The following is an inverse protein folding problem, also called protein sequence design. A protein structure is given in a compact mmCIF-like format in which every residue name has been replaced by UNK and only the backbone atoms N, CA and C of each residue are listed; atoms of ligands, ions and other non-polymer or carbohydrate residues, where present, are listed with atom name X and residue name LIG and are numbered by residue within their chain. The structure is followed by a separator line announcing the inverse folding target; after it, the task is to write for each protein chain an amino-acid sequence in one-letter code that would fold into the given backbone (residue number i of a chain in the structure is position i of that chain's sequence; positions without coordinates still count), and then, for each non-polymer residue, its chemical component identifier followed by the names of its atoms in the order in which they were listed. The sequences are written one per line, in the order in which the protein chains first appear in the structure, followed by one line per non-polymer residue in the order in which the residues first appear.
data_IF_528210727971
#
_entry.id   IF_528210727971
#
_cell.length_a   1.000
_cell.length_b   1.000
_cell.length_c   1.000
_cell.angle_alpha   90.00
_cell.angle_beta   90.00
_cell.angle_gamma   90.00
#
_symmetry.space_group_name_H-M   'P 1'
#
loop_
_entity.id
_entity.type
_entity.pdbx_description
1 polymer ?
#
# COMPACT_ATOMS: atom_id res chain seq x y z
N UNK A 1 84.47 -1.03 -54.79
CA UNK A 1 83.68 -1.52 -53.33
C UNK A 1 84.15 -0.73 -52.16
N UNK A 2 83.80 0.64 -52.13
CA UNK A 2 82.10 1.29 -51.21
C UNK A 2 81.99 0.72 -49.84
N UNK A 3 82.22 1.71 -49.01
CA UNK A 3 81.49 1.84 -47.80
C UNK A 3 82.75 2.86 -47.23
N UNK A 4 81.80 3.40 -45.96
CA UNK A 4 80.72 4.08 -45.78
C UNK A 4 80.89 5.87 -44.61
N UNK A 5 80.12 6.25 -45.11
CA UNK A 5 80.62 7.79 -44.24
C UNK A 5 80.37 7.66 -43.09
N UNK A 6 80.44 7.55 -41.86
CA UNK A 6 79.85 7.77 -40.11
C UNK A 6 78.66 8.61 -40.42
N UNK A 7 78.00 8.17 -39.47
CA UNK A 7 76.37 8.76 -39.16
C UNK A 7 76.20 10.07 -38.27
N UNK A 8 76.46 10.76 -38.36
CA UNK A 8 76.02 12.27 -36.92
C UNK A 8 75.06 11.73 -36.28
N UNK A 9 75.11 11.82 -34.97
CA UNK A 9 73.86 10.73 -34.37
C UNK A 9 73.47 12.09 -34.02
N UNK A 10 72.24 12.78 -34.16
CA UNK A 10 71.80 14.14 -33.57
C UNK A 10 70.59 13.36 -32.28
N UNK A 11 71.25 13.64 -31.23
CA UNK A 11 70.59 13.24 -30.23
C UNK A 11 68.85 14.12 -29.97
N UNK A 12 67.91 13.33 -30.09
CA UNK A 12 66.62 13.99 -30.19
C UNK A 12 66.14 14.36 -28.95
N UNK A 13 66.42 16.12 -28.81
CA UNK A 13 65.88 15.78 -26.56
C UNK A 13 64.43 15.85 -26.71
N UNK A 14 64.17 15.10 -25.80
CA UNK A 14 62.67 14.90 -25.04
C UNK A 14 62.39 16.22 -24.58
N UNK A 15 61.39 16.75 -25.69
CA UNK A 15 60.74 17.99 -24.54
C UNK A 15 59.55 17.48 -23.65
N UNK A 16 60.32 17.87 -22.46
CA UNK A 16 59.27 18.06 -21.39
C UNK A 16 58.04 18.90 -21.15
N UNK A 17 56.95 18.74 -21.67
CA UNK A 17 55.90 19.81 -21.38
C UNK A 17 55.68 20.10 -19.89
N UNK A 18 55.74 21.55 -19.85
CA UNK A 18 55.81 22.05 -18.09
C UNK A 18 54.25 21.66 -18.44
N UNK A 19 53.56 20.19 -17.13
CA UNK A 19 52.14 20.49 -16.86
C UNK A 19 51.55 21.41 -15.95
N UNK A 20 51.29 22.32 -16.56
CA UNK A 20 50.74 23.97 -15.50
C UNK A 20 49.92 23.03 -14.18
N UNK A 21 50.20 23.08 -13.31
CA UNK A 21 49.27 22.68 -12.46
C UNK A 21 48.07 23.51 -12.41
N UNK A 22 47.93 24.30 -12.49
CA UNK A 22 46.23 25.33 -12.68
C UNK A 22 45.15 24.43 -13.55
N UNK A 23 45.64 23.61 -14.55
CA UNK A 23 45.13 23.06 -15.82
C UNK A 23 44.21 21.62 -14.74
N UNK A 24 44.73 21.48 -13.38
CA UNK A 24 44.63 20.19 -12.64
C UNK A 24 43.62 20.79 -11.49
N UNK A 25 43.93 21.85 -11.07
CA UNK A 25 43.33 22.50 -10.16
C UNK A 25 41.44 22.80 -10.64
N UNK A 26 41.66 23.19 -12.23
CA UNK A 26 40.48 23.80 -12.53
C UNK A 26 39.81 22.82 -13.04
N UNK A 27 40.07 21.54 -13.54
CA UNK A 27 39.07 20.71 -13.89
C UNK A 27 38.59 19.69 -12.49
N UNK A 28 39.43 19.59 -11.35
CA UNK A 28 38.94 18.50 -10.28
C UNK A 28 37.95 19.47 -9.37
N UNK A 29 38.29 20.67 -8.97
CA UNK A 29 37.31 21.26 -8.74
C UNK A 29 35.87 21.27 -8.97
N UNK A 30 35.53 21.96 -10.55
CA UNK A 30 34.11 21.61 -10.82
C UNK A 30 33.51 20.21 -10.76
N UNK A 31 34.37 19.00 -11.01
CA UNK A 31 33.93 17.71 -11.17
C UNK A 31 33.69 17.39 -9.98
N UNK A 32 34.79 17.79 -8.45
CA UNK A 32 34.30 17.08 -7.48
C UNK A 32 32.72 18.18 -6.55
N UNK A 33 32.70 19.55 -7.18
CA UNK A 33 31.30 20.02 -7.45
C UNK A 33 29.96 19.05 -7.39
N UNK A 34 30.51 18.83 -8.46
CA UNK A 34 29.22 17.89 -9.84
C UNK A 34 28.92 16.78 -8.74
N UNK A 35 29.86 15.87 -8.08
CA UNK A 35 29.77 14.79 -7.61
C UNK A 35 29.21 14.86 -6.41
N UNK A 36 29.26 15.96 -5.74
CA UNK A 36 28.62 16.40 -4.08
C UNK A 36 27.59 16.67 -4.66
N UNK A 37 27.11 17.54 -5.35
CA UNK A 37 25.74 17.98 -5.88
C UNK A 37 24.59 16.84 -6.51
N UNK A 38 25.29 15.56 -7.07
CA UNK A 38 24.64 14.72 -7.22
C UNK A 38 24.51 13.45 -6.38
N UNK A 39 25.26 13.21 -5.38
CA UNK A 39 25.10 12.73 -3.98
C UNK A 39 24.16 13.72 -3.27
N UNK A 40 24.01 14.54 -3.10
CA UNK A 40 22.74 15.64 -1.95
C UNK A 40 21.97 16.01 -2.75
N UNK A 41 21.49 15.68 -3.92
CA UNK A 41 20.23 16.14 -4.74
C UNK A 41 19.72 14.97 -5.48
N UNK A 42 20.44 13.99 -5.63
CA UNK A 42 20.01 13.12 -6.74
C UNK A 42 20.35 11.62 -5.94
N UNK A 43 20.80 11.41 -5.28
CA UNK A 43 20.80 10.11 -4.58
C UNK A 43 19.50 9.61 -3.82
N UNK A 44 18.98 10.80 -2.90
CA UNK A 44 17.82 10.77 -1.94
C UNK A 44 17.02 10.71 -2.79
N UNK A 45 16.59 11.26 -3.84
CA UNK A 45 15.34 11.03 -4.99
C UNK A 45 15.41 9.68 -5.50
N UNK A 46 16.31 9.03 -5.62
CA UNK A 46 16.31 7.37 -6.06
C UNK A 46 15.67 6.52 -5.45
N UNK A 47 15.83 6.75 -3.81
CA UNK A 47 15.36 5.78 -2.49
C UNK A 47 14.12 5.80 -2.10
N UNK A 48 13.44 6.42 -2.80
CA UNK A 48 12.10 6.37 -1.92
C UNK A 48 11.11 5.34 -2.31
N UNK A 49 11.13 3.91 -2.87
CA UNK A 49 10.37 3.26 -2.79
C UNK A 49 10.36 2.74 -1.06
N UNK A 50 9.09 3.05 -0.74
CA UNK A 50 8.93 2.65 0.20
C UNK A 50 8.41 0.97 0.40
N UNK A 51 9.69 0.42 1.20
CA UNK A 51 9.34 -0.87 1.37
C UNK A 51 8.78 -1.43 2.51
N UNK A 52 7.53 -1.79 2.07
CA UNK A 52 6.46 -2.12 3.03
C UNK A 52 6.99 -2.14 4.36
N UNK A 53 6.45 -1.58 5.46
CA UNK A 53 6.96 -2.00 7.00
C UNK A 53 6.90 -3.42 7.49
N UNK A 54 7.66 -3.60 7.75
CA UNK A 54 7.51 -5.19 8.48
C UNK A 54 6.92 -4.88 9.32
N UNK A 55 5.18 -5.70 9.56
CA UNK A 55 4.09 -6.24 10.14
C UNK A 55 4.50 -7.43 11.31
N UNK A 56 5.88 -7.05 11.88
CA UNK A 56 6.19 -8.04 12.75
C UNK A 56 5.18 -8.13 13.96
N UNK A 57 3.96 -7.38 14.47
CA UNK A 57 3.60 -7.52 15.33
C UNK A 57 1.99 -8.19 15.01
N UNK A 58 1.45 -8.19 13.61
CA UNK A 58 0.71 -9.13 12.92
C UNK A 58 -0.69 -7.82 13.24
N UNK A 59 -0.40 -6.52 13.11
CA UNK A 59 -1.96 -5.60 13.17
C UNK A 59 -2.20 -5.40 11.45
N UNK A 60 -3.54 -5.41 11.59
CA UNK A 60 -4.28 -5.23 10.45
C UNK A 60 -3.35 -3.67 10.10
N UNK A 61 -3.20 -3.50 8.85
CA UNK A 61 -2.23 -2.54 7.94
C UNK A 61 -3.63 -1.88 7.54
N UNK A 62 -4.21 -1.13 7.91
CA UNK A 62 -4.94 -0.51 6.73
C UNK A 62 -4.23 0.64 6.04
N UNK A 63 -4.25 0.75 4.92
CA UNK A 63 -3.42 1.36 3.81
C UNK A 63 -4.00 2.73 4.40
N UNK A 64 -2.94 3.83 4.27
CA UNK A 64 -3.79 5.42 4.09
C UNK A 64 -4.71 5.71 3.25
N UNK A 65 -4.38 5.27 2.11
CA UNK A 65 -5.54 5.51 1.36
C UNK A 65 -6.23 4.10 0.70
N UNK A 66 -7.15 3.28 1.10
CA UNK A 66 -7.69 2.29 1.12
C UNK A 66 -8.55 2.53 -0.26
N UNK A 67 -9.02 3.65 -0.74
CA UNK A 67 -9.26 3.88 -1.52
C UNK A 67 -8.69 4.42 -3.06
N UNK A 68 -7.22 4.11 -2.88
CA UNK A 68 -6.26 4.72 -3.78
C UNK A 68 -6.10 3.30 -5.04
N UNK A 69 -5.59 3.85 -6.40
CA UNK A 69 -5.39 2.76 -7.16
C UNK A 69 -4.24 1.85 -7.20
N UNK A 70 -3.14 2.11 -5.62
CA UNK A 70 -2.22 1.45 -5.86
C UNK A 70 -2.70 0.49 -4.43
N UNK A 71 -4.20 0.44 -3.82
CA UNK A 71 -4.26 -0.20 -3.18
C UNK A 71 -5.13 -1.11 -3.14
N UNK A 72 -6.51 -0.67 -3.71
CA UNK A 72 -7.73 -1.42 -4.06
C UNK A 72 -8.75 -0.92 -5.37
N UNK A 73 -9.16 -2.15 -6.18
CA UNK A 73 -10.07 -2.48 -7.33
C UNK A 73 -11.23 -1.80 -6.49
N UNK A 74 -11.62 -0.34 -6.07
CA UNK A 74 -12.45 0.04 -5.58
C UNK A 74 -13.58 -0.77 -4.25
N UNK A 75 -13.15 -1.21 -3.24
CA UNK A 75 -13.19 -1.59 -2.09
C UNK A 75 -13.42 -0.31 -1.45
N UNK A 76 -14.82 -0.06 -0.65
CA UNK A 76 -14.40 1.37 0.02
C UNK A 76 -15.49 0.63 1.92
N UNK A 77 -15.33 1.29 2.56
CA UNK A 77 -15.58 1.35 3.82
C UNK A 77 -16.24 3.00 4.52
N UNK A 78 -17.26 2.28 4.78
CA UNK A 78 -18.19 3.38 5.59
C UNK A 78 -18.60 3.19 6.70
N UNK A 79 -18.69 3.68 7.86
CA UNK A 79 -18.88 3.43 9.16
C UNK A 79 -20.04 4.78 9.50
N UNK A 80 -21.42 4.50 9.31
CA UNK A 80 -22.23 4.84 9.77
C UNK A 80 -22.19 5.51 11.13
N UNK A 81 -23.01 6.41 11.32
CA UNK A 81 -23.34 7.34 13.05
C UNK A 81 -24.14 6.33 13.48
N UNK A 82 -24.38 5.66 14.77
CA UNK A 82 -25.38 4.92 15.19
C UNK A 82 -25.63 5.54 16.53
N UNK A 83 -27.15 5.79 16.41
CA UNK A 83 -27.54 6.87 17.51
C UNK A 83 -28.34 5.75 18.32
N UNK A 84 -29.33 5.83 19.54
CA UNK A 84 -29.81 5.53 20.32
C UNK A 84 -31.52 6.58 19.88
N UNK A 85 -32.45 5.63 19.78
CA UNK A 85 -33.36 6.23 19.34
C UNK A 85 -34.01 7.20 20.24
N UNK A 86 -34.27 8.29 19.23
CA UNK A 86 -34.78 9.24 20.41
C UNK A 86 -33.70 10.05 20.37
N UNK A 87 -32.64 10.26 20.60
CA UNK A 87 -31.41 10.89 20.89
C UNK A 87 -31.09 11.74 19.47
N UNK A 88 -30.46 13.41 19.77
CA UNK A 88 -29.93 13.34 18.53
C UNK A 88 -28.14 13.35 18.41
N UNK A 89 -27.86 12.76 17.17
CA UNK A 89 -26.67 12.74 16.86
C UNK A 89 -25.31 13.75 17.14
N UNK A 90 -24.35 13.74 17.90
CA UNK A 90 -23.09 14.41 18.25
C UNK A 90 -22.94 14.93 17.18
N UNK A 91 -23.08 14.28 15.61
CA UNK A 91 -22.49 15.10 14.52
C UNK A 91 -23.03 14.81 13.44
N UNK A 92 -23.10 15.60 12.56
CA UNK A 92 -24.13 15.37 11.57
C UNK A 92 -23.93 14.42 10.74
N UNK A 93 -24.97 13.07 10.24
CA UNK A 93 -24.17 11.79 9.76
C UNK A 93 -24.00 12.02 8.51
N UNK A 94 -23.12 11.71 7.83
CA UNK A 94 -22.46 11.68 6.53
C UNK A 94 -22.77 10.32 5.46
N UNK A 95 -23.83 11.09 4.14
CA UNK A 95 -24.37 10.04 3.47
C UNK A 95 -23.06 9.55 2.26
N UNK A 96 -22.89 8.66 2.36
CA UNK A 96 -22.12 8.03 0.96
C UNK A 96 -22.72 7.67 0.34
N UNK A 97 -21.62 8.62 -0.60
CA UNK A 97 -21.65 8.84 -2.33
C UNK A 97 -21.36 7.60 -2.89
N UNK A 98 -22.47 6.47 -3.17
CA UNK A 98 -22.15 5.16 -4.20
C UNK A 98 -21.96 5.28 -5.47
N UNK A 99 -21.17 4.58 -6.30
CA UNK A 99 -21.05 4.76 -8.03
C UNK A 99 -22.43 3.47 -8.52
N UNK A 100 -22.87 4.27 -9.39
CA UNK A 100 -23.50 3.18 -9.92
C UNK A 100 -22.94 1.49 -10.21
N UNK A 101 -24.17 1.02 -9.79
CA UNK A 101 -23.96 -0.16 -9.77
C UNK A 101 -22.60 -0.95 -9.13
N UNK A 102 -22.55 0.04 -7.50
CA UNK A 102 -22.19 -0.71 -6.72
C UNK A 102 -22.52 -1.88 -6.02
N UNK A 103 -22.30 -3.09 -5.35
CA UNK A 103 -22.84 -3.95 -4.92
C UNK A 103 -22.20 -3.28 -2.96
N UNK A 104 -22.69 -3.44 -2.18
CA UNK A 104 -22.61 -2.98 -1.05
C UNK A 104 -23.05 -3.96 0.23
N UNK A 105 -22.40 -4.34 0.95
CA UNK A 105 -22.77 -5.01 2.14
C UNK A 105 -22.73 -4.43 3.21
N UNK A 106 -23.45 -4.97 4.41
CA UNK A 106 -23.64 -4.30 5.49
C UNK A 106 -23.68 -5.07 6.71
N UNK A 107 -22.57 -4.78 7.71
CA UNK A 107 -22.43 -5.81 9.05
C UNK A 107 -22.72 -5.16 10.43
N UNK A 108 -23.24 -5.87 11.37
CA UNK A 108 -23.85 -5.24 12.28
C UNK A 108 -22.65 -6.07 13.43
N UNK A 109 -22.09 -5.23 14.36
CA UNK A 109 -22.03 -5.64 15.43
C UNK A 109 -22.54 -5.10 17.10
N UNK A 110 -22.19 -5.91 17.96
CA UNK A 110 -22.69 -5.38 19.20
C UNK A 110 -21.67 -6.09 20.56
N UNK A 111 -21.29 -5.02 21.10
CA UNK A 111 -20.43 -5.59 22.57
C UNK A 111 -21.34 -5.90 23.94
N UNK A 112 -22.97 -5.63 23.22
CA UNK A 112 -23.78 -5.32 24.49
C UNK A 112 -24.55 -6.96 24.45
N UNK A 113 -25.79 -6.88 24.81
CA UNK A 113 -26.58 -8.23 24.66
C UNK A 113 -27.26 -8.76 23.27
N UNK A 114 -27.86 -9.66 22.93
CA UNK A 114 -28.27 -10.26 21.66
C UNK A 114 -28.78 -8.71 20.83
N UNK A 115 -28.27 -8.51 19.36
CA UNK A 115 -28.33 -7.92 18.38
C UNK A 115 -29.63 -8.41 17.77
N UNK A 116 -30.38 -7.67 18.01
CA UNK A 116 -32.05 -7.91 17.02
C UNK A 116 -31.79 -7.05 15.99
N UNK A 117 -32.18 -7.27 15.05
CA UNK A 117 -32.90 -6.24 14.08
C UNK A 117 -33.85 -6.15 13.53
N UNK A 118 -34.38 -4.92 14.16
CA UNK A 118 -35.71 -4.58 13.54
C UNK A 118 -36.16 -3.87 12.50
N UNK A 119 -37.16 -4.90 11.90
CA UNK A 119 -37.76 -3.94 10.12
C UNK A 119 -38.11 -3.18 10.23
N UNK A 120 -38.37 -2.25 9.29
CA UNK A 120 -38.96 -1.30 8.73
C UNK A 120 -39.13 -1.35 7.44
N UNK A 121 -40.56 -1.48 7.44
CA UNK A 121 -41.27 -1.66 5.59
C UNK A 121 -40.85 -2.49 5.20
N UNK A 122 -40.30 -3.48 5.14
CA UNK A 122 -39.97 -4.65 4.49
C UNK A 122 -38.28 -4.57 4.54
N UNK A 123 -37.64 -3.18 5.11
CA UNK A 123 -36.17 -3.09 5.04
C UNK A 123 -35.00 -3.98 5.06
N UNK A 124 -35.49 -5.41 5.86
CA UNK A 124 -34.64 -6.42 6.27
C UNK A 124 -34.72 -7.66 5.41
N UNK A 125 -35.97 -7.99 4.76
CA UNK A 125 -36.45 -8.54 3.16
C UNK A 125 -35.48 -7.77 1.92
N UNK A 126 -35.81 -6.53 1.88
CA UNK A 126 -35.10 -5.89 0.71
C UNK A 126 -33.73 -5.70 0.91
N UNK A 127 -33.37 -5.64 2.23
CA UNK A 127 -31.54 -5.59 2.66
C UNK A 127 -31.08 -7.08 2.08
N UNK A 128 -32.08 -8.27 2.38
CA UNK A 128 -31.42 -9.75 2.41
C UNK A 128 -30.80 -9.46 3.89
N UNK A 129 -31.31 -9.52 4.62
CA UNK A 129 -30.67 -9.35 5.85
C UNK A 129 -30.78 -11.23 6.44
N UNK A 130 -29.67 -10.97 7.56
CA UNK A 130 -29.45 -12.29 8.04
C UNK A 130 -28.89 -12.29 9.61
N UNK A 131 -30.07 -12.47 10.49
CA UNK A 131 -29.28 -12.00 12.11
C UNK A 131 -29.29 -13.16 12.96
N UNK A 132 -29.41 -14.44 11.94
CA UNK A 132 -29.68 -15.54 12.80
C UNK A 132 -29.83 -16.40 11.90
N UNK A 133 -30.39 -17.87 12.42
CA UNK A 133 -30.83 -19.32 11.84
C UNK A 133 -32.48 -19.85 12.46
N UNK A 134 -33.68 -20.19 11.98
CA UNK A 134 -34.59 -20.36 12.42
C UNK A 134 -34.77 -20.66 13.95
N UNK A 135 -35.06 -19.86 14.25
CA UNK A 135 -35.35 -19.63 15.98
C UNK A 135 -33.95 -19.60 17.03
N UNK A 136 -33.39 -19.12 16.46
CA UNK A 136 -31.77 -18.53 17.09
C UNK A 136 -30.94 -17.18 16.65
N UNK A 137 -30.68 -16.26 17.02
CA UNK A 137 -30.13 -14.96 16.60
C UNK A 137 -28.58 -15.82 17.02
N UNK A 138 -27.33 -14.95 16.04
CA UNK A 138 -26.12 -15.25 16.16
C UNK A 138 -25.57 -14.67 17.28
N UNK A 139 -25.97 -13.61 18.49
CA UNK A 139 -25.65 -12.83 19.66
C UNK A 139 -25.46 -11.46 19.21
N UNK A 140 -24.38 -11.17 19.32
CA UNK A 140 -23.31 -9.86 18.82
C UNK A 140 -23.30 -9.42 17.14
N UNK A 141 -23.66 -10.71 16.32
CA UNK A 141 -23.46 -10.19 14.81
C UNK A 141 -24.62 -10.24 13.96
N UNK A 142 -24.78 -9.20 12.91
CA UNK A 142 -25.62 -9.45 12.02
C UNK A 142 -24.94 -8.98 10.76
N UNK A 143 -25.78 -9.37 9.13
CA UNK A 143 -25.05 -9.02 7.95
C UNK A 143 -26.70 -8.99 7.12
N UNK A 144 -26.62 -7.62 6.56
CA UNK A 144 -27.21 -7.83 5.26
C UNK A 144 -26.46 -7.88 3.88
N UNK A 145 -27.38 -8.77 2.74
CA UNK A 145 -26.61 -8.59 1.47
C UNK A 145 -24.89 -9.49 1.46
N UNK A 146 -24.35 -9.76 2.35
CA UNK A 146 -22.76 -10.41 2.25
C UNK A 146 -22.47 -11.15 1.29
N UNK A 147 -23.43 -12.37 1.10
CA UNK A 147 -23.19 -13.40 0.37
C UNK A 147 -23.07 -12.38 -1.51
N UNK A 148 -23.85 -11.74 -1.48
CA UNK A 148 -23.76 -11.03 -3.04
C UNK A 148 -22.18 -10.56 -3.10
N UNK A 149 -22.07 -9.49 -2.12
CA UNK A 149 -20.90 -8.30 -1.53
C UNK A 149 -19.37 -9.79 -2.29
N UNK A 150 -19.19 -10.73 -0.85
CA UNK A 150 -18.37 -11.70 -1.49
C UNK A 150 -18.50 -12.65 -2.48
N UNK A 151 -18.92 -12.49 -3.68
CA UNK A 151 -19.35 -13.23 -4.59
C UNK A 151 -19.10 -12.36 -5.77
N UNK A 152 -19.07 -11.06 -5.73
CA UNK A 152 -18.78 -9.64 -6.38
C UNK A 152 -17.23 -9.50 -6.06
N UNK A 153 -16.90 -9.69 -4.84
CA UNK A 153 -15.44 -9.22 -4.38
C UNK A 153 -14.30 -10.49 -4.79
N UNK A 154 -14.84 -11.34 -4.40
CA UNK A 154 -14.28 -12.67 -5.49
C UNK A 154 -13.83 -12.84 -6.93
N UNK A 155 -15.26 -12.66 -7.46
CA UNK A 155 -15.15 -12.51 -9.05
C UNK A 155 -13.90 -10.90 -9.21
N UNK A 156 -13.93 -10.21 -8.97
CA UNK A 156 -13.19 -9.04 -9.27
C UNK A 156 -11.76 -9.46 -8.78
N UNK A 157 -11.55 -10.35 -7.50
CA UNK A 157 -10.21 -11.38 -7.25
C UNK A 157 -9.59 -11.83 -8.59
N UNK A 158 -10.71 -12.80 -8.54
CA UNK A 158 -10.21 -13.72 -10.30
C UNK A 158 -9.60 -12.78 -11.42
N UNK A 159 -10.71 -11.85 -11.36
CA UNK A 159 -10.54 -11.44 -12.99
C UNK A 159 -9.41 -10.26 -12.38
N UNK A 160 -8.27 -10.09 -11.52
CA UNK A 160 -7.32 -8.89 -11.04
C UNK A 160 -7.80 -7.72 -11.22
N UNK A 161 -9.18 -7.32 -10.94
CA UNK A 161 -9.62 -6.36 -10.44
C UNK A 161 -9.17 -5.45 -8.67
N UNK A 162 -9.12 -6.62 -8.33
CA UNK A 162 -8.74 -6.36 -6.76
C UNK A 162 -7.90 -7.21 -6.62
N UNK A 163 -6.86 -6.68 -5.98
CA UNK A 163 -5.75 -7.42 -5.53
C UNK A 163 -5.64 -7.17 -4.11
N UNK A 164 -5.94 -8.93 -3.92
CA UNK A 164 -5.89 -8.55 -2.06
C UNK A 164 -4.21 -8.38 -1.64
N UNK A 165 -3.40 -7.97 -0.56
CA UNK A 165 -2.64 -7.53 0.07
C UNK A 165 -1.69 -9.84 0.41
N UNK A 166 -0.56 -9.67 0.34
CA UNK A 166 0.40 -11.12 1.02
C UNK A 166 -0.05 -10.84 2.25
N UNK A 167 -0.29 -11.88 3.47
CA UNK A 167 0.00 -11.84 4.79
C UNK A 167 1.45 -11.79 4.78
N UNK A 168 1.31 -10.37 6.33
CA UNK A 168 2.34 -10.38 7.04
C UNK A 168 3.33 -10.86 7.24
N UNK A 169 4.37 -11.29 7.87
CA UNK A 169 5.46 -12.25 8.73
C UNK A 169 5.17 -11.54 10.12
N UNK A 170 5.33 -12.45 11.24
CA UNK A 170 5.45 -12.46 12.62
C UNK A 170 6.60 -11.86 13.08
N UNK A 171 6.70 -11.70 14.70
CA UNK A 171 8.08 -11.69 15.45
C UNK A 171 8.83 -12.68 14.62
N UNK A 172 8.06 -14.40 15.10
CA UNK A 172 9.11 -15.22 15.36
C UNK A 172 9.13 -16.11 14.03
N UNK A 173 8.91 -15.33 12.48
CA UNK A 173 9.53 -15.42 11.66
C UNK A 173 8.05 -16.39 10.26
N UNK A 174 7.26 -16.91 11.26
CA UNK A 174 6.13 -16.83 10.53
C UNK A 174 5.01 -15.97 10.11
N UNK A 175 4.36 -16.46 9.06
CA UNK A 175 3.13 -15.74 8.35
C UNK A 175 1.96 -15.68 9.13
N UNK A 176 1.57 -14.36 9.40
CA UNK A 176 1.06 -13.95 9.95
C UNK A 176 -0.38 -14.67 10.18
N UNK A 177 -1.22 -14.89 11.17
CA UNK A 177 -2.00 -15.87 11.02
C UNK A 177 -3.42 -15.21 10.37
N UNK A 178 -4.31 -15.52 9.87
CA UNK A 178 -5.42 -15.30 9.69
C UNK A 178 -6.67 -15.74 9.88
N UNK A 179 -8.04 -15.44 9.95
CA UNK A 179 -9.26 -15.83 10.03
C UNK A 179 -9.10 -17.59 10.13
N UNK A 180 -8.34 -18.04 8.77
CA UNK A 180 -8.51 -19.58 9.05
C UNK A 180 -7.14 -19.84 9.37
N UNK A 181 -6.62 -19.38 10.22
CA UNK A 181 -5.51 -19.83 11.00
C UNK A 181 -6.21 -20.59 12.37
N UNK A 182 -6.18 -21.46 12.74
CA UNK A 182 -6.50 -22.26 14.38
C UNK A 182 -5.62 -21.66 15.21
N UNK A 183 -4.63 -21.00 14.95
CA UNK A 183 -3.99 -20.67 15.87
C UNK A 183 -4.59 -19.20 16.83
N UNK A 184 -5.33 -18.43 16.05
CA UNK A 184 -6.25 -17.42 16.67
C UNK A 184 -7.82 -18.07 17.18
N UNK A 185 -7.79 -18.10 18.35
CA UNK A 185 -9.23 -18.47 19.16
C UNK A 185 -9.75 -17.68 20.50
#
# INVERSE_FOLDING_TARGET
MRKQRSPITRYRGFRRSRFSPLLLTGLLVPTVLILVAAAVFVLPKLGSHAAAAINSDCTLIVPRDPLSARGLGKIAVYDPLVIDQGTQPAVAPVVPTLPKGAIVGIWFGSNGNTLTLQDSDGSLKAGRCVNGANGSLFGQFAYCNAPNFFRAANEAILNGKVRVPPLGRAKDGRTCPSVRDFSVV
#
